data_IF_499795740812
#
_entry.id   IF_499795740812
#
_cell.length_a   1.000
_cell.length_b   1.000
_cell.length_c   1.000
_cell.angle_alpha   90.00
_cell.angle_beta   90.00
_cell.angle_gamma   90.00
#
_symmetry.space_group_name_H-M   'P 1'
#
loop_
_entity.id
_entity.type
_entity.pdbx_description
1 polymer ?
#
# COMPACT_ATOMS: atom_id res chain seq x y z
N UNK A 1 27.64 -3.58 1.75
CA UNK A 1 26.70 -4.12 0.45
C UNK A 1 27.13 -5.08 -0.38
N UNK A 2 26.58 -6.38 -0.55
CA UNK A 2 26.36 -6.98 -1.68
C UNK A 2 26.41 -6.65 -2.57
N UNK A 3 26.79 -7.22 -3.80
CA UNK A 3 25.97 -6.86 -5.05
C UNK A 3 25.01 -7.41 -5.43
N UNK A 4 24.72 -8.70 -4.67
CA UNK A 4 23.41 -9.67 -4.61
C UNK A 4 22.26 -8.46 -4.19
N UNK A 5 23.17 -8.04 -2.78
CA UNK A 5 21.66 -6.64 -2.24
C UNK A 5 21.43 -5.85 -2.67
N UNK A 6 22.47 -5.15 -3.82
CA UNK A 6 22.12 -4.00 -4.54
C UNK A 6 21.07 -4.40 -5.77
N UNK A 7 21.63 -5.81 -6.40
CA UNK A 7 20.49 -6.14 -7.66
C UNK A 7 18.94 -6.52 -6.74
N UNK A 8 19.36 -6.58 -5.71
CA UNK A 8 17.72 -7.39 -4.85
C UNK A 8 16.72 -6.08 -4.98
N UNK A 9 17.56 -4.79 -4.05
CA UNK A 9 17.02 -3.79 -3.41
C UNK A 9 16.68 -2.62 -5.17
N UNK A 10 17.14 -2.81 -6.32
CA UNK A 10 16.65 -2.49 -7.31
C UNK A 10 15.75 -3.18 -8.10
N UNK A 11 15.60 -4.20 -7.39
CA UNK A 11 14.36 -5.17 -8.57
C UNK A 11 13.36 -4.90 -7.58
N UNK A 12 13.30 -4.97 -6.31
CA UNK A 12 11.96 -4.39 -5.57
C UNK A 12 11.45 -2.75 -6.00
N UNK A 13 12.48 -1.87 -6.01
CA UNK A 13 12.04 -0.48 -6.53
C UNK A 13 11.64 -1.00 -7.45
N UNK A 14 11.80 -1.39 -8.74
CA UNK A 14 11.44 -1.60 -9.86
C UNK A 14 10.06 -2.60 -10.13
N UNK A 15 9.81 -3.08 -8.61
CA UNK A 15 8.48 -3.82 -8.39
C UNK A 15 7.77 -3.01 -7.96
N UNK A 16 8.06 -1.67 -7.59
CA UNK A 16 7.11 -0.60 -6.61
C UNK A 16 6.60 -0.02 -7.22
N UNK A 17 7.38 0.44 -8.71
CA UNK A 17 6.20 1.51 -10.42
C UNK A 17 4.66 1.13 -10.04
N UNK A 18 4.24 0.15 -10.11
CA UNK A 18 2.59 0.38 -10.15
C UNK A 18 1.84 0.78 -8.59
N UNK A 19 2.87 0.65 -7.49
CA UNK A 19 2.52 0.95 -6.38
C UNK A 19 2.65 3.06 -6.04
N UNK A 20 3.88 3.18 -6.76
CA UNK A 20 4.29 4.47 -6.86
C UNK A 20 3.20 5.14 -7.83
N UNK A 21 2.63 4.90 -8.95
CA UNK A 21 1.86 5.24 -9.70
C UNK A 21 0.40 5.99 -9.06
N UNK A 22 0.17 4.83 -8.49
CA UNK A 22 -1.59 4.71 -7.32
C UNK A 22 -0.78 5.85 -6.74
N UNK A 23 0.34 5.89 -5.38
CA UNK A 23 0.16 6.64 -4.01
C UNK A 23 0.65 7.75 -4.59
N UNK A 24 1.55 8.34 -5.81
CA UNK A 24 1.43 9.92 -6.14
C UNK A 24 0.12 10.93 -6.26
N UNK A 25 -0.94 10.59 -6.60
CA UNK A 25 -2.20 11.22 -6.77
C UNK A 25 -3.15 11.00 -5.61
N UNK A 26 -2.72 9.71 -4.54
CA UNK A 26 -3.59 9.59 -3.43
C UNK A 26 -2.72 9.96 -2.47
N UNK A 27 -1.65 10.20 -1.74
CA UNK A 27 -1.14 10.78 -1.08
C UNK A 27 -1.19 12.47 -0.94
N UNK A 28 -0.73 12.67 -2.16
CA UNK A 28 -1.43 14.30 -2.52
C UNK A 28 -2.53 14.83 -2.01
N UNK A 29 -4.15 14.04 -2.38
CA UNK A 29 -5.22 14.28 -2.11
C UNK A 29 -5.14 14.22 -0.22
N UNK A 30 -4.42 13.23 0.54
CA UNK A 30 -4.76 12.87 1.56
C UNK A 30 -3.88 14.43 2.29
N UNK A 31 -2.92 14.60 1.81
CA UNK A 31 -1.99 15.76 2.28
C UNK A 31 -2.71 17.43 2.02
N UNK A 32 -3.58 17.27 1.08
CA UNK A 32 -4.57 18.16 0.96
C UNK A 32 -5.19 18.27 1.92
N UNK A 33 -6.60 17.14 2.18
CA UNK A 33 -7.29 17.08 3.00
C UNK A 33 -6.92 17.70 4.47
N UNK A 34 -5.92 16.78 4.75
CA UNK A 34 -4.84 16.58 6.44
C UNK A 34 -4.79 18.60 6.54
N UNK A 35 -4.02 19.20 5.62
CA UNK A 35 -3.55 20.67 5.40
C UNK A 35 -4.77 21.27 5.46
N UNK A 36 -6.11 20.70 5.02
CA UNK A 36 -7.44 21.87 5.56
C UNK A 36 -8.10 21.39 6.48
N UNK A 37 -8.07 20.35 7.04
CA UNK A 37 -8.13 19.74 8.50
C UNK A 37 -7.87 20.49 9.50
N UNK A 38 -6.50 21.39 9.21
CA UNK A 38 -5.98 22.19 10.37
C UNK A 38 -4.51 21.47 10.75
N UNK A 39 -4.58 20.67 10.27
CA UNK A 39 -2.49 19.63 10.44
C UNK A 39 -1.57 20.31 9.99
N UNK A 40 -0.73 20.74 10.57
CA UNK A 40 0.46 20.78 10.26
C UNK A 40 1.01 20.30 9.33
N UNK A 41 2.69 20.82 8.30
CA UNK A 41 3.04 19.62 7.40
C UNK A 41 3.74 18.54 7.92
N UNK A 42 4.40 19.19 9.36
CA UNK A 42 4.91 18.56 10.06
C UNK A 42 4.49 17.25 10.79
N UNK A 43 2.75 17.35 11.22
CA UNK A 43 2.14 16.54 11.62
C UNK A 43 1.68 15.40 10.65
N UNK A 44 1.19 15.82 9.19
CA UNK A 44 1.00 14.81 8.05
C UNK A 44 2.20 14.19 7.45
N UNK A 45 3.31 14.92 7.84
CA UNK A 45 5.06 14.16 7.25
C UNK A 45 5.05 12.75 8.79
N UNK A 46 4.89 13.21 9.94
CA UNK A 46 4.85 12.15 10.92
C UNK A 46 3.90 11.33 10.89
N UNK A 47 2.61 11.50 10.45
CA UNK A 47 1.71 10.21 9.98
C UNK A 47 1.99 9.48 9.17
N UNK A 48 2.70 9.87 7.93
CA UNK A 48 2.96 9.56 6.77
C UNK A 48 4.36 8.32 6.87
N UNK A 49 4.98 9.07 8.12
CA UNK A 49 6.16 8.02 8.16
C UNK A 49 5.88 7.20 9.46
N UNK A 50 5.07 7.01 10.61
CA UNK A 50 4.96 6.54 11.88
C UNK A 50 3.56 5.53 11.48
N UNK A 51 2.15 6.30 11.00
CA UNK A 51 1.75 5.54 11.22
C UNK A 51 1.09 4.36 9.90
N UNK A 52 1.65 5.46 8.62
CA UNK A 52 1.74 4.70 7.37
C UNK A 52 0.90 3.93 6.62
N UNK A 53 -0.58 4.38 6.84
CA UNK A 53 -1.70 3.36 6.49
C UNK A 53 -2.80 4.81 6.07
N UNK A 54 -2.79 4.56 5.07
CA UNK A 54 -3.24 5.53 3.63
C UNK A 54 -5.03 5.43 4.53
N UNK A 55 -5.85 4.36 4.16
CA UNK A 55 -7.26 4.74 4.81
C UNK A 55 -7.24 5.18 6.48
N UNK A 56 -6.54 4.50 6.98
CA UNK A 56 -6.86 5.12 8.12
C UNK A 56 -6.58 6.59 8.66
N UNK A 57 -5.71 6.86 7.85
CA UNK A 57 -4.47 8.45 7.53
C UNK A 57 -5.66 9.53 7.26
N UNK A 58 -6.50 9.16 6.26
CA UNK A 58 -7.84 9.52 5.55
C UNK A 58 -8.86 9.82 6.54
N UNK A 59 -9.15 8.65 7.11
CA UNK A 59 -10.47 8.73 8.39
C UNK A 59 -9.95 9.48 9.75
N UNK A 60 -8.55 9.16 10.27
CA UNK A 60 -8.46 9.83 11.47
C UNK A 60 -8.38 11.32 11.18
N UNK A 61 -7.80 11.87 9.51
CA UNK A 61 -7.76 13.43 9.18
C UNK A 61 -9.00 14.04 9.37
N UNK A 62 -10.16 13.16 8.44
CA UNK A 62 -11.42 13.79 8.85
C UNK A 62 -12.02 13.54 10.34
N UNK A 63 -11.77 12.75 11.16
CA UNK A 63 -12.09 12.59 12.61
C UNK A 63 -11.80 13.73 13.04
N UNK A 64 -10.36 13.96 13.33
CA UNK A 64 -9.57 15.00 13.74
C UNK A 64 -10.28 16.59 13.19
N UNK A 65 -10.59 16.65 11.80
CA UNK A 65 -11.25 18.03 11.25
C UNK A 65 -12.75 18.03 12.11
N UNK A 66 -13.53 17.42 12.31
CA UNK A 66 -14.79 17.13 12.90
C UNK A 66 -14.85 17.60 14.60
N UNK A 67 -13.37 17.18 15.20
CA UNK A 67 -13.77 17.62 16.76
C UNK A 67 -13.71 16.08 17.18
N UNK A 68 -13.37 14.78 17.07
CA UNK A 68 -14.14 13.59 17.46
C UNK A 68 -13.20 13.73 18.28
N UNK A 69 -13.60 13.02 19.83
CA UNK A 69 -12.93 12.51 20.73
C UNK A 69 -11.33 11.21 20.34
N UNK A 70 -10.50 11.98 20.81
CA UNK A 70 -9.18 10.75 20.65
C UNK A 70 -8.79 9.72 20.85
N UNK A 71 -10.13 8.99 21.87
CA UNK A 71 -10.67 7.80 22.14
C UNK A 71 -10.90 7.08 20.95
N UNK A 72 -11.97 7.60 20.76
CA UNK A 72 -12.67 7.08 18.57
C UNK A 72 -11.56 7.11 17.74
N UNK A 73 -10.76 8.11 17.67
CA UNK A 73 -9.77 8.18 16.41
C UNK A 73 -8.69 6.98 16.56
N UNK A 74 -8.19 6.78 17.92
CA UNK A 74 -7.30 5.74 18.13
C UNK A 74 -8.07 4.23 17.70
N UNK A 75 -9.38 4.01 18.35
CA UNK A 75 -9.87 2.90 18.55
C UNK A 75 -10.23 2.50 17.02
N UNK A 76 -10.57 3.89 16.18
CA UNK A 76 -11.24 3.45 14.66
C UNK A 76 -9.83 2.70 13.88
N UNK A 77 -8.77 4.00 13.79
CA UNK A 77 -7.20 3.98 13.37
C UNK A 77 -6.85 2.24 13.88
N UNK A 78 -7.23 2.11 14.81
CA UNK A 78 -6.51 0.69 15.28
C UNK A 78 -7.61 -0.67 14.78
N UNK A 79 -8.67 -0.71 14.41
CA UNK A 79 -9.39 -1.28 14.19
C UNK A 79 -9.44 -1.78 12.97
N UNK A 80 -9.39 -0.23 11.71
CA UNK A 80 -9.09 -0.53 10.73
C UNK A 80 -7.42 -0.99 9.85
N UNK A 81 -6.62 -0.59 10.86
CA UNK A 81 -5.13 -1.09 10.83
C UNK A 81 -4.82 -2.72 11.35
N UNK A 82 -5.71 -3.47 11.96
CA UNK A 82 -5.90 -4.53 12.37
C UNK A 82 -5.43 -5.61 10.67
N UNK A 83 -6.15 -5.34 9.43
CA UNK A 83 -5.45 -5.79 8.11
C UNK A 83 -4.04 -5.77 7.89
N UNK A 84 -3.29 -5.42 8.87
CA UNK A 84 -1.62 -5.23 8.28
C UNK A 84 -1.22 -6.23 8.94
N UNK A 85 -1.75 -6.43 10.44
CA UNK A 85 -1.50 -7.55 11.45
C UNK A 85 -1.51 -8.64 10.62
N UNK A 86 -2.87 -9.20 9.95
CA UNK A 86 -3.44 -10.22 9.20
C UNK A 86 -1.97 -10.45 7.76
N UNK A 87 -2.15 -9.13 6.87
CA UNK A 87 -1.11 -9.53 6.03
C UNK A 87 0.54 -9.48 6.53
N UNK A 88 0.65 -9.05 7.63
CA UNK A 88 1.88 -9.51 8.16
C UNK A 88 2.25 -10.89 8.31
N UNK A 89 1.08 -11.53 9.28
CA UNK A 89 0.70 -12.93 9.43
C UNK A 89 1.07 -14.12 8.43
N UNK A 90 0.10 -13.68 7.33
CA UNK A 90 -0.07 -14.31 5.93
C UNK A 90 1.72 -14.26 5.42
N UNK A 91 2.32 -13.54 5.20
CA UNK A 91 3.71 -13.40 4.89
C UNK A 91 4.39 -14.11 5.86
N UNK A 92 4.29 -13.98 6.78
CA UNK A 92 5.40 -14.61 7.78
C UNK A 92 6.03 -15.92 7.84
N UNK A 93 5.28 -16.70 7.15
CA UNK A 93 5.62 -18.09 6.21
C UNK A 93 6.85 -18.08 5.49
N UNK A 94 7.05 -16.70 4.77
CA UNK A 94 7.89 -16.48 3.47
C UNK A 94 9.13 -15.63 4.03
N UNK A 95 8.89 -15.36 5.18
CA UNK A 95 10.20 -14.72 6.28
C UNK A 95 10.88 -15.68 6.79
N UNK A 96 11.11 -16.85 7.08
CA UNK A 96 11.59 -18.06 7.63
C UNK A 96 12.95 -18.12 7.09
N UNK A 97 14.14 -17.52 8.50
CA UNK A 97 15.11 -17.74 8.18
C UNK A 97 15.95 -16.15 7.78
N UNK A 98 14.81 -15.14 8.16
CA UNK A 98 14.85 -13.86 8.24
C UNK A 98 15.26 -13.34 9.48
N UNK A 99 16.14 -12.40 9.67
CA UNK A 99 15.89 -12.74 11.15
C UNK A 99 15.10 -11.60 12.19
N UNK A 100 14.40 -11.76 13.20
CA UNK A 100 13.00 -11.73 13.06
C UNK A 100 12.77 -9.97 13.83
N UNK A 101 13.59 -9.27 13.88
CA UNK A 101 13.54 -7.92 13.92
C UNK A 101 13.08 -7.55 11.94
N UNK A 102 14.29 -8.41 11.51
CA UNK A 102 13.83 -7.40 10.21
C UNK A 102 12.44 -7.75 9.44
N UNK A 103 12.31 -8.97 9.97
CA UNK A 103 11.50 -9.67 9.57
C UNK A 103 9.97 -8.99 10.12
N UNK A 104 9.96 -8.53 11.06
CA UNK A 104 8.94 -7.91 11.55
C UNK A 104 8.82 -6.27 11.34
N UNK A 105 9.78 -5.96 10.52
CA UNK A 105 10.19 -4.28 10.13
C UNK A 105 9.30 -4.67 8.93
N UNK A 106 10.11 -5.76 7.94
CA UNK A 106 9.50 -5.83 6.68
C UNK A 106 7.97 -6.13 6.90
N UNK A 107 7.30 -6.81 7.52
CA UNK A 107 6.31 -6.72 7.46
C UNK A 107 5.43 -5.57 7.85
N UNK A 108 5.90 -4.86 8.91
CA UNK A 108 5.40 -3.37 9.86
C UNK A 108 5.17 -2.55 8.48
N UNK A 109 5.87 -2.68 7.50
CA UNK A 109 5.93 -1.65 5.85
C UNK A 109 4.97 -2.07 5.08
N UNK A 110 3.67 -3.23 5.14
CA UNK A 110 3.18 -4.21 4.23
C UNK A 110 1.92 -2.55 4.47
N UNK A 111 1.88 -2.59 3.06
CA UNK A 111 -0.09 -2.26 2.53
C UNK A 111 -0.50 -2.70 1.87
N UNK A 112 -1.66 -2.52 1.15
CA UNK A 112 -2.45 -3.38 0.47
C UNK A 112 -2.10 -3.82 -0.68
N UNK A 113 -1.28 -2.54 -1.44
CA UNK A 113 -0.65 -2.51 -2.73
C UNK A 113 0.69 -2.82 -2.68
N UNK A 114 1.77 -2.58 -1.67
CA UNK A 114 3.05 -3.76 -1.58
C UNK A 114 2.85 -5.14 -1.18
N UNK A 115 1.67 -5.61 -0.64
CA UNK A 115 1.30 -6.82 0.29
C UNK A 115 0.84 -7.51 -1.16
N UNK A 116 -0.03 -7.36 -2.30
CA UNK A 116 -0.59 -7.38 -3.34
C UNK A 116 0.70 -7.90 -4.08
N UNK A 117 1.53 -6.89 -4.31
CA UNK A 117 2.69 -7.16 -5.20
C UNK A 117 4.12 -8.38 -4.76
N UNK A 118 4.25 -8.40 -3.37
CA UNK A 118 4.95 -8.92 -2.19
C UNK A 118 4.07 -10.63 -2.65
N UNK A 119 3.14 -11.04 -2.21
CA UNK A 119 2.19 -11.77 -2.33
C UNK A 119 2.36 -12.61 -3.90
N UNK A 120 2.57 -11.61 -5.05
CA UNK A 120 2.01 -12.04 -6.54
C UNK A 120 3.64 -12.74 -6.77
N UNK A 121 4.74 -11.72 -6.13
CA UNK A 121 6.26 -12.15 -6.58
C UNK A 121 6.30 -13.29 -6.02
N UNK A 122 5.91 -13.72 -4.52
CA UNK A 122 6.75 -14.83 -3.38
C UNK A 122 6.29 -15.91 -3.65
N UNK A 123 4.53 -16.17 -3.86
CA UNK A 123 4.39 -17.24 -4.60
C UNK A 123 4.64 -18.43 -3.57
N UNK A 124 4.29 -18.35 -2.16
CA UNK A 124 5.12 -18.93 -1.20
C UNK A 124 5.89 -19.18 -0.92
N UNK A 125 7.34 -18.85 -1.79
CA UNK A 125 8.39 -19.30 -1.58
C UNK A 125 9.33 -18.07 -0.54
N UNK A 126 10.51 -18.33 0.22
CA UNK A 126 11.19 -17.59 0.37
C UNK A 126 11.43 -15.74 0.37
N UNK A 127 11.27 -14.96 1.34
CA UNK A 127 11.69 -13.54 0.88
C UNK A 127 13.09 -13.09 0.65
N UNK A 128 13.29 -12.27 -0.72
CA UNK A 128 14.81 -11.87 -0.06
C UNK A 128 14.68 -10.33 0.61
N UNK A 129 14.96 -10.36 1.47
CA UNK A 129 15.01 -9.01 2.69
C UNK A 129 14.99 -7.89 1.72
N UNK A 130 16.14 -7.71 0.86
CA UNK A 130 16.70 -6.49 0.13
C UNK A 130 15.89 -5.75 -1.01
N UNK A 131 15.35 -7.06 -2.09
CA UNK A 131 14.04 -6.73 -2.52
C UNK A 131 12.80 -6.08 -1.83
N UNK A 132 12.27 -6.87 -0.73
CA UNK A 132 11.16 -6.52 -0.04
C UNK A 132 11.32 -5.03 0.59
N UNK A 133 12.25 -4.94 1.36
CA UNK A 133 12.95 -3.63 1.38
C UNK A 133 13.07 -2.34 0.41
N UNK A 134 13.25 -2.65 -0.92
CA UNK A 134 13.68 -1.91 -2.08
C UNK A 134 12.11 -1.88 -2.52
N UNK A 135 11.07 -2.54 -2.28
CA UNK A 135 9.28 -2.40 -2.53
C UNK A 135 9.07 -1.40 -1.23
N UNK A 136 8.81 -1.63 -0.35
CA UNK A 136 8.76 -0.85 0.88
C UNK A 136 9.26 -0.01 1.16
N UNK A 137 10.05 0.56 1.21
CA UNK A 137 10.77 1.68 1.59
C UNK A 137 10.46 2.65 -0.03
N UNK A 138 10.82 2.15 -1.05
CA UNK A 138 10.53 3.04 -2.59
C UNK A 138 9.04 3.61 -2.35
N UNK A 139 8.37 2.42 -1.83
CA UNK A 139 6.54 2.41 -1.61
C UNK A 139 6.19 3.97 -0.34
N UNK A 140 7.01 3.69 0.33
CA UNK A 140 6.94 4.84 1.45
C UNK A 140 7.44 6.01 1.44
N UNK A 141 8.40 6.04 0.75
CA UNK A 141 8.79 7.52 0.47
C UNK A 141 8.55 8.13 -0.64
N UNK A 142 7.74 7.26 -1.53
CA UNK A 142 7.01 8.44 -2.46
C UNK A 142 5.52 8.64 -1.44
N UNK A 143 4.80 8.02 -0.71
CA UNK A 143 3.91 8.52 0.00
C UNK A 143 3.91 9.38 1.05
N UNK A 144 5.53 9.47 1.12
CA UNK A 144 5.55 10.74 2.09
C UNK A 144 5.34 11.86 1.49
N UNK A 145 6.53 11.84 0.25
CA UNK A 145 6.64 12.90 -0.38
C UNK A 145 5.37 13.60 -1.34
N UNK A 146 4.50 12.61 -1.12
CA UNK A 146 3.23 13.20 -2.01
C UNK A 146 2.17 13.63 -1.22
N UNK A 147 2.14 13.43 -0.14
CA UNK A 147 1.75 13.83 1.02
C UNK A 147 2.11 15.53 1.49
N UNK A 148 3.35 15.25 2.10
CA UNK A 148 3.81 16.80 2.22
C UNK A 148 3.78 17.68 1.00
N UNK A 149 3.94 17.16 -0.16
CA UNK A 149 4.03 17.98 -1.08
C UNK A 149 2.43 18.57 -1.32
N UNK A 150 1.08 17.41 -1.09
CA UNK A 150 -0.01 17.42 -0.93
C UNK A 150 -0.35 18.71 0.24
N UNK A 151 0.04 18.41 1.58
CA UNK A 151 0.30 19.56 2.68
C UNK A 151 1.18 21.29 2.39
N UNK A 152 1.99 21.28 1.62
CA UNK A 152 2.10 22.24 1.60
C UNK A 152 1.26 23.18 0.25
N UNK A 153 0.92 22.61 -0.71
CA UNK A 153 0.17 23.03 -1.60
C UNK A 153 -1.12 23.00 -1.77
N UNK A 154 -1.99 22.45 -0.34
CA UNK A 154 -2.97 22.80 0.16
C UNK A 154 -3.51 24.03 0.22
N UNK A 155 -2.70 24.51 0.62
CA UNK A 155 -2.96 25.88 1.09
C UNK A 155 -3.32 27.41 0.10
N UNK A 156 -2.70 26.73 -1.27
CA UNK A 156 -2.85 27.83 -2.45
C UNK A 156 -4.66 26.75 -3.22
N UNK A 157 -4.96 26.13 -2.43
CA UNK A 157 -6.39 25.41 -2.72
C UNK A 157 -7.87 25.97 -2.44
N UNK A 158 -7.90 27.10 -3.03
CA UNK A 158 -9.69 27.92 -2.06
C UNK A 158 -10.59 26.65 -1.80
N UNK A 159 -11.03 25.71 -2.57
CA UNK A 159 -12.05 24.58 -2.06
C UNK A 159 -11.68 24.11 -2.71
N UNK A 160 -11.17 22.68 -1.41
CA UNK A 160 -10.85 21.49 -1.08
C UNK A 160 -12.39 20.53 -1.42
N UNK A 161 -13.71 20.76 -1.35
CA UNK A 161 -14.85 20.70 -1.11
C UNK A 161 -15.36 20.78 -2.33
N UNK A 162 -15.00 21.65 -3.73
CA UNK A 162 -15.01 21.53 -4.89
C UNK A 162 -14.44 20.45 -5.65
N UNK A 163 -13.46 20.16 -5.10
CA UNK A 163 -12.50 19.31 -5.85
C UNK A 163 -12.69 17.41 -5.34
N UNK A 164 -14.14 17.40 -4.15
CA UNK A 164 -14.59 16.19 -4.20
C UNK A 164 -13.26 15.46 -3.35
N UNK A 165 -12.41 15.75 -2.31
CA UNK A 165 -11.48 15.24 -1.44
C UNK A 165 -12.28 14.36 -0.80
N UNK A 166 -13.14 14.95 -0.04
CA UNK A 166 -14.47 14.18 1.08
C UNK A 166 -14.74 12.67 0.72
N UNK A 167 -14.35 12.26 -0.97
CA UNK A 167 -14.36 11.33 -1.46
C UNK A 167 -13.28 10.37 -2.21
N UNK A 168 -12.36 11.31 -1.83
CA UNK A 168 -11.18 10.96 -2.12
C UNK A 168 -10.49 9.28 -1.61
N UNK A 169 -11.07 8.84 -0.53
CA UNK A 169 -10.87 7.77 0.16
C UNK A 169 -12.07 6.53 -0.64
N UNK A 170 -13.43 6.75 -1.42
CA UNK A 170 -13.87 6.20 -1.89
C UNK A 170 -13.50 5.59 -2.99
N UNK A 171 -13.05 7.13 -3.95
CA UNK A 171 -13.06 6.78 -5.25
C UNK A 171 -11.38 5.92 -5.50
N UNK A 172 -10.68 6.28 -4.43
CA UNK A 172 -9.14 5.10 -4.02
C UNK A 172 -9.73 3.51 -4.50
N UNK A 173 -10.84 3.16 -3.34
CA UNK A 173 -11.39 1.93 -3.74
C UNK A 173 -12.02 1.49 -4.66
N UNK A 174 -12.59 2.35 -5.29
CA UNK A 174 -13.27 2.40 -6.60
C UNK A 174 -12.29 2.15 -8.01
N UNK A 175 -11.16 2.97 -7.81
CA UNK A 175 -10.11 3.02 -8.68
C UNK A 175 -9.31 1.92 -8.80
N UNK A 176 -9.23 1.30 -7.46
CA UNK A 176 -8.07 -0.17 -7.11
C UNK A 176 -8.93 -1.08 -7.45
N UNK A 177 -10.39 -1.56 -7.03
CA UNK A 177 -11.55 -2.30 -8.26
C UNK A 177 -11.37 -2.45 -9.51
N UNK A 178 -11.43 -1.37 -10.50
CA UNK A 178 -11.08 -1.09 -11.65
C UNK A 178 -9.78 -1.56 -12.38
N UNK A 179 -8.80 -1.24 -11.40
CA UNK A 179 -7.47 -1.98 -11.96
C UNK A 179 -7.47 -3.97 -11.83
N UNK A 180 -7.31 -3.70 -10.45
CA UNK A 180 -7.82 -5.25 -10.26
C UNK A 180 -9.51 -5.98 -11.17
N UNK A 181 -10.25 -5.42 -12.01
CA UNK A 181 -11.16 -6.48 -12.79
C UNK A 181 -10.45 -5.76 -14.40
N UNK A 182 -9.66 -5.16 -14.37
CA UNK A 182 -9.11 -4.95 -15.68
C UNK A 182 -7.33 -6.06 -16.12
N UNK A 183 -7.11 -6.51 -15.00
CA UNK A 183 -5.95 -7.45 -15.05
C UNK A 183 -5.93 -8.27 -15.98
N UNK A 184 -5.64 -9.30 -16.94
CA UNK A 184 -5.70 -9.97 -17.49
C UNK A 184 -5.38 -11.46 -17.21
N UNK A 185 -5.35 -11.73 -15.81
CA UNK A 185 -5.11 -12.92 -15.51
C UNK A 185 -6.05 -13.84 -15.25
N UNK A 186 -7.26 -13.90 -16.04
CA UNK A 186 -8.30 -14.68 -15.35
C UNK A 186 -8.82 -15.69 -16.56
N UNK A 187 -7.88 -15.31 -17.81
CA UNK A 187 -8.10 -16.03 -19.46
C UNK A 187 -7.34 -17.57 -19.08
N UNK A 188 -6.40 -17.70 -18.39
CA UNK A 188 -5.49 -18.80 -18.93
C UNK A 188 -6.47 -20.33 -18.02
N UNK A 189 -7.44 -20.61 -17.17
CA UNK A 189 -7.76 -21.43 -16.65
C UNK A 189 -8.96 -22.39 -17.13
N UNK A 190 -9.64 -21.54 -18.25
CA UNK A 190 -10.29 -22.79 -18.84
C UNK A 190 -10.59 -22.95 -20.13
N UNK A 191 -8.92 -23.96 -20.65
CA UNK A 191 -8.92 -24.32 -21.49
C UNK A 191 -8.18 -25.22 -20.85
N UNK A 192 -8.92 -26.40 -20.56
CA UNK A 192 -8.39 -27.53 -20.03
C UNK A 192 -9.65 -29.21 -20.25
N UNK A 193 -9.35 -29.19 -21.38
CA UNK A 193 -9.69 -30.79 -21.79
C UNK A 193 -9.46 -31.63 -23.11
N UNK A 194 -7.88 -32.25 -22.41
CA UNK A 194 -7.23 -33.25 -23.59
C UNK A 194 -8.54 -34.23 -24.09
N UNK A 195 -8.73 -34.33 -25.03
CA UNK A 195 -9.58 -34.94 -25.11
C UNK A 195 -9.20 -36.55 -25.39
N UNK A 196 -9.17 -37.94 -24.66
CA UNK A 196 -9.46 -38.79 -25.10
C UNK A 196 -8.04 -39.68 -25.92
N UNK A 197 -7.77 -40.76 -24.75
CA UNK A 197 -6.80 -41.48 -25.50
C UNK A 197 -6.36 -42.47 -26.76
N UNK A 198 -5.71 -43.37 -26.85
CA UNK A 198 -5.20 -44.27 -27.53
C UNK A 198 -6.42 -45.63 -28.11
N UNK A 199 -7.44 -46.21 -29.13
CA UNK A 199 -7.70 -46.66 -28.68
C UNK A 199 -6.86 -48.15 -29.95
N UNK A 200 -5.94 -48.76 -29.50
CA UNK A 200 -5.61 -50.10 -30.19
C UNK A 200 -6.58 -51.08 -30.44
N UNK A 201 -6.41 -51.50 -31.74
CA UNK A 201 -6.97 -52.09 -32.44
C UNK A 201 -7.86 -52.31 -33.98
N UNK A 202 -6.98 -53.48 -34.54
CA UNK A 202 -7.61 -53.80 -36.07
C UNK A 202 -6.38 -53.67 -37.29
#
# INVERSE_FOLDING_TARGET
MTWEALAGFAAGVRAAVPVVLGYLPIGFAFGVLARTGGLSVLEIALMSLLVYAGSAQFIGAGMLAAGDPAGAIVSTTFLVNLRHLLMSAALAPSFRGIRPAVGALLGFELTDETFAVATAHLQGRPADPWWMAGLNLTSQATWVLASVAGGIFGEAIPDTRALGLDFALSAMFVALLGLQLGSPGDRRGRGGRPAGGPARGG
#
